data_IF_620253856146
#
_entry.id   IF_620253856146
#
_cell.length_a   1.000
_cell.length_b   1.000
_cell.length_c   1.000
_cell.angle_alpha   90.00
_cell.angle_beta   90.00
_cell.angle_gamma   90.00
#
_symmetry.space_group_name_H-M   'P 1'
#
loop_
_entity.id
_entity.type
_entity.pdbx_description
1 polymer ?
#
# COMPACT_ATOMS: atom_id res chain seq x y z
N UNK A 1 14.99 14.28 -30.26
CA UNK A 1 14.14 13.90 -28.92
C UNK A 1 13.33 12.91 -28.30
N UNK A 2 12.48 12.39 -27.77
CA UNK A 2 12.29 11.65 -26.80
C UNK A 2 10.73 11.66 -26.42
N UNK A 3 9.86 11.27 -27.81
CA UNK A 3 8.56 11.16 -28.01
C UNK A 3 7.62 10.25 -27.28
N UNK A 4 6.98 9.84 -26.45
CA UNK A 4 6.11 9.18 -26.19
C UNK A 4 6.65 8.18 -25.37
N UNK A 5 8.08 8.40 -24.64
CA UNK A 5 8.90 7.64 -23.44
C UNK A 5 8.23 8.27 -22.39
N UNK A 6 7.34 8.33 -21.59
CA UNK A 6 7.00 8.97 -20.13
C UNK A 6 6.79 7.51 -19.64
N UNK A 7 7.42 7.65 -18.26
CA UNK A 7 7.54 7.03 -16.76
C UNK A 7 8.89 6.45 -17.21
N UNK A 8 8.90 5.63 -15.71
CA UNK A 8 10.00 4.67 -14.81
C UNK A 8 9.99 3.30 -15.33
N UNK A 9 11.28 3.21 -16.06
CA UNK A 9 11.36 1.62 -16.55
C UNK A 9 11.33 0.52 -15.27
N UNK A 10 12.17 0.86 -14.30
CA UNK A 10 12.08 0.48 -13.10
C UNK A 10 12.96 -1.06 -13.38
N UNK A 11 14.03 -0.85 -14.36
CA UNK A 11 14.32 -2.49 -14.68
C UNK A 11 14.22 -3.16 -15.30
N UNK A 12 12.66 -3.29 -15.63
CA UNK A 12 11.38 -3.99 -15.84
C UNK A 12 11.02 -4.25 -17.50
N UNK A 13 10.43 -4.98 -18.22
CA UNK A 13 10.27 -5.44 -19.24
C UNK A 13 8.42 -4.45 -18.81
N UNK A 14 7.68 -4.24 -19.88
CA UNK A 14 6.34 -3.58 -19.91
C UNK A 14 5.42 -4.67 -19.12
N UNK A 15 5.41 -5.74 -19.70
CA UNK A 15 4.21 -6.87 -18.84
C UNK A 15 4.43 -6.66 -17.29
N UNK A 16 5.76 -7.38 -16.73
CA UNK A 16 6.43 -6.97 -15.21
C UNK A 16 6.03 -5.91 -14.51
N UNK A 17 6.19 -4.24 -15.66
CA UNK A 17 5.87 -3.45 -15.00
C UNK A 17 4.27 -3.38 -14.92
N UNK A 18 3.30 -3.49 -16.15
CA UNK A 18 2.29 -3.56 -15.30
C UNK A 18 1.44 -4.49 -14.52
N UNK A 19 2.33 -5.60 -14.30
CA UNK A 19 1.83 -6.42 -12.89
C UNK A 19 2.15 -5.92 -11.72
N UNK A 20 3.42 -5.25 -11.45
CA UNK A 20 4.21 -5.02 -10.48
C UNK A 20 3.20 -3.62 -9.82
N UNK A 21 2.72 -2.68 -10.90
CA UNK A 21 2.26 -1.92 -10.78
C UNK A 21 0.24 -2.17 -9.98
N UNK A 22 -0.41 -3.55 -11.13
CA UNK A 22 -1.30 -3.58 -10.54
C UNK A 22 -1.24 -4.53 -8.91
N UNK A 23 -0.33 -5.22 -8.73
CA UNK A 23 -0.14 -5.67 -7.60
C UNK A 23 0.31 -4.51 -6.40
N UNK A 24 0.69 -3.69 -6.52
CA UNK A 24 0.99 -2.24 -5.88
C UNK A 24 -0.20 -1.55 -5.44
N UNK A 25 -1.32 -1.56 -6.33
CA UNK A 25 -2.36 -0.71 -6.07
C UNK A 25 -3.42 -1.75 -5.83
N UNK A 26 -3.73 -3.21 -6.04
CA UNK A 26 -4.35 -4.08 -5.04
C UNK A 26 -4.09 -3.81 -3.33
N UNK A 27 -3.12 -4.29 -3.43
CA UNK A 27 -1.88 -4.11 -1.84
C UNK A 27 -2.63 -2.52 -1.33
N UNK A 28 -2.55 -1.56 -2.09
CA UNK A 28 -2.97 -0.29 -1.71
C UNK A 28 -4.36 -0.17 -0.92
N UNK A 29 -5.56 -0.62 -1.97
CA UNK A 29 -6.71 -0.40 -1.59
C UNK A 29 -7.14 -1.96 -0.38
N UNK A 30 -6.26 -3.19 -0.41
CA UNK A 30 -6.46 -3.83 0.49
C UNK A 30 -6.66 -3.22 2.19
N UNK A 31 -4.65 -3.06 2.11
CA UNK A 31 -4.54 -2.30 3.74
C UNK A 31 -4.79 -1.15 4.03
N UNK A 32 -4.81 0.13 3.05
CA UNK A 32 -5.16 1.23 2.94
C UNK A 32 -3.91 2.23 2.99
N UNK A 33 -2.11 1.31 3.06
CA UNK A 33 -1.29 1.69 3.50
C UNK A 33 0.09 0.69 2.83
N UNK A 34 1.04 0.77 2.17
CA UNK A 34 2.20 0.27 1.48
C UNK A 34 3.86 0.90 1.95
N UNK A 35 4.44 -0.25 2.57
CA UNK A 35 5.75 0.29 2.41
C UNK A 35 6.47 -0.68 1.13
N UNK A 36 7.23 0.63 0.21
CA UNK A 36 8.15 0.32 -1.12
C UNK A 36 9.14 1.42 -1.42
N UNK A 37 9.48 1.32 -2.56
CA UNK A 37 10.84 2.49 -2.03
C UNK A 37 10.37 3.87 -2.98
N UNK A 38 10.46 4.80 -2.50
CA UNK A 38 9.81 6.21 -2.91
C UNK A 38 9.96 6.57 -4.87
N UNK A 39 10.61 5.63 -5.78
CA UNK A 39 10.62 5.56 -7.21
C UNK A 39 9.05 4.75 -7.52
N UNK A 40 9.34 3.77 -6.83
CA UNK A 40 7.72 2.32 -6.62
C UNK A 40 6.66 3.49 -6.43
N UNK A 41 6.31 4.06 -5.77
CA UNK A 41 5.70 4.94 -4.67
C UNK A 41 5.00 5.98 -5.43
N UNK A 42 6.18 7.03 -5.83
CA UNK A 42 5.84 7.95 -7.29
C UNK A 42 5.54 7.56 -8.41
N UNK A 43 5.78 6.02 -8.96
CA UNK A 43 5.47 5.93 -10.02
C UNK A 43 4.05 4.88 -10.25
N UNK A 44 3.47 4.23 -8.81
CA UNK A 44 2.04 3.99 -8.45
C UNK A 44 0.98 4.57 -8.24
N UNK A 45 1.83 5.90 -7.46
CA UNK A 45 0.61 7.15 -7.28
C UNK A 45 -0.64 7.72 -8.28
N UNK A 46 -0.18 7.79 -9.94
CA UNK A 46 -1.04 8.56 -10.47
C UNK A 46 -1.96 7.23 -10.54
N UNK A 47 -1.56 5.83 -10.75
CA UNK A 47 -2.85 4.95 -11.04
C UNK A 47 -3.39 4.50 -10.06
N UNK A 48 -3.29 4.46 -8.96
CA UNK A 48 -4.05 4.19 -7.44
C UNK A 48 -5.00 5.86 -7.77
N UNK A 49 -4.85 6.60 -7.47
CA UNK A 49 -5.89 7.91 -7.92
C UNK A 49 -6.45 7.75 -9.05
N UNK A 50 -6.31 7.08 -10.48
CA UNK A 50 -7.26 6.99 -11.28
C UNK A 50 -8.13 5.61 -10.95
N UNK A 51 -7.97 4.74 -10.22
CA UNK A 51 -8.58 3.53 -9.86
C UNK A 51 -9.62 4.41 -9.14
N UNK A 52 -9.25 5.40 -7.63
CA UNK A 52 -10.62 6.04 -7.26
C UNK A 52 -11.08 6.56 -7.73
N UNK A 53 -10.95 7.55 -8.64
CA UNK A 53 -12.00 7.96 -9.44
C UNK A 53 -12.75 7.05 -10.10
N UNK A 54 -12.15 6.43 -10.67
CA UNK A 54 -13.36 5.13 -11.44
C UNK A 54 -14.35 4.38 -10.21
N UNK A 55 -13.79 4.65 -9.19
CA UNK A 55 -14.84 3.83 -8.40
C UNK A 55 -15.64 5.15 -8.10
N UNK A 56 -15.22 6.22 -7.25
CA UNK A 56 -16.32 7.36 -7.32
C UNK A 56 -17.42 7.45 -8.15
N UNK A 57 -17.19 7.11 -9.55
CA UNK A 57 -18.03 7.29 -10.75
C UNK A 57 -19.34 6.12 -10.79
N UNK A 58 -18.85 4.94 -9.76
CA UNK A 58 -19.09 4.07 -10.19
C UNK A 58 -20.47 3.41 -10.67
N UNK A 59 -20.03 3.71 -12.34
CA UNK A 59 -20.50 2.96 -13.14
C UNK A 59 -20.32 1.93 -13.85
N UNK A 60 -21.24 0.92 -14.48
CA UNK A 60 -20.91 -0.90 -14.97
C UNK A 60 -19.49 -0.55 -15.40
N UNK A 61 -19.36 0.15 -16.33
CA UNK A 61 -18.37 0.75 -17.35
C UNK A 61 -17.09 0.94 -16.60
N UNK A 62 -16.94 1.68 -15.27
CA UNK A 62 -15.71 2.17 -14.23
C UNK A 62 -15.22 0.78 -13.89
N UNK A 63 -16.22 0.20 -13.39
CA UNK A 63 -16.33 -1.12 -13.14
C UNK A 63 -15.19 -2.48 -13.51
N UNK A 64 -15.99 -2.26 -14.82
CA UNK A 64 -15.38 -3.47 -15.48
C UNK A 64 -13.67 -2.64 -16.16
N UNK A 65 -13.30 -1.46 -16.41
CA UNK A 65 -11.84 -1.19 -16.25
C UNK A 65 -11.02 -1.44 -15.52
N UNK A 66 -11.72 -1.04 -13.81
CA UNK A 66 -11.20 -1.48 -12.63
C UNK A 66 -10.64 -2.84 -12.47
N UNK A 67 -11.92 -3.70 -12.78
CA UNK A 67 -11.42 -5.61 -13.02
C UNK A 67 -10.33 -5.83 -14.72
N UNK A 68 -10.53 -5.06 -15.27
CA UNK A 68 -9.09 -5.76 -16.66
C UNK A 68 -8.03 -4.62 -15.65
N UNK A 69 -8.04 -4.15 -14.70
CA UNK A 69 -6.46 -3.38 -14.35
C UNK A 69 -6.27 -4.29 -13.08
N UNK A 70 -6.76 -3.91 -12.51
CA UNK A 70 -6.43 -4.55 -10.75
C UNK A 70 -6.44 -6.16 -10.84
N UNK A 71 -7.43 -6.99 -12.00
CA UNK A 71 -7.87 -8.56 -12.24
C UNK A 71 -8.33 -9.00 -10.68
N UNK A 72 -8.16 -9.23 -10.14
CA UNK A 72 -9.17 -9.47 -8.48
C UNK A 72 -10.44 -8.59 -8.54
N UNK A 73 -11.40 -9.74 -7.78
CA UNK A 73 -12.77 -9.00 -8.11
C UNK A 73 -13.05 -8.49 -6.66
N UNK A 74 -12.61 -9.49 -5.75
CA UNK A 74 -12.22 -8.82 -4.24
C UNK A 74 -11.97 -7.31 -3.83
N UNK A 75 -10.66 -6.68 -4.88
CA UNK A 75 -10.11 -5.56 -4.36
C UNK A 75 -11.48 -4.95 -5.07
N UNK A 76 -11.83 -5.54 -6.62
CA UNK A 76 -12.62 -4.05 -6.83
C UNK A 76 -13.78 -4.13 -6.20
N UNK A 77 -14.15 -4.69 -5.51
CA UNK A 77 -15.75 -5.16 -4.55
C UNK A 77 -15.17 -4.29 -3.31
N UNK A 78 -14.20 -4.57 -2.88
CA UNK A 78 -13.58 -3.32 -1.71
C UNK A 78 -13.22 -1.61 -1.99
N UNK A 79 -13.08 -1.58 -3.25
CA UNK A 79 -12.47 -0.09 -3.90
C UNK A 79 -13.91 0.94 -4.53
N UNK A 80 -14.89 -0.04 -4.89
CA UNK A 80 -16.66 0.59 -5.25
C UNK A 80 -17.09 0.46 -3.43
N UNK A 81 -17.28 -0.58 -2.60
CA UNK A 81 -18.17 -0.60 -1.76
C UNK A 81 -17.37 0.51 -0.17
N UNK A 82 -15.93 0.55 0.03
CA UNK A 82 -15.26 1.03 1.38
C UNK A 82 -14.71 2.65 1.06
N UNK A 83 -13.72 2.03 0.11
CA UNK A 83 -12.81 3.15 -0.81
C UNK A 83 -13.15 4.19 -0.63
N UNK A 84 -13.87 4.02 -2.23
CA UNK A 84 -14.50 4.96 -2.65
C UNK A 84 -15.37 6.21 -2.07
N UNK A 85 -16.00 5.88 -1.34
CA UNK A 85 -17.35 6.46 -1.02
C UNK A 85 -16.81 7.13 0.14
N UNK A 86 -15.43 7.07 0.67
CA UNK A 86 -14.32 8.13 2.17
C UNK A 86 -14.22 9.09 0.75
N UNK A 87 -13.90 8.76 -0.48
CA UNK A 87 -13.32 10.21 -1.01
C UNK A 87 -14.35 10.85 -2.10
N UNK A 88 -15.94 10.78 -1.66
CA UNK A 88 -16.70 10.80 -2.63
C UNK A 88 -16.90 12.80 -2.59
N UNK A 89 -15.74 13.11 -1.46
CA UNK A 89 -16.76 15.28 -1.28
C UNK A 89 -14.89 15.52 -1.64
N UNK A 90 -13.92 14.50 -1.86
CA UNK A 90 -12.48 14.73 -2.76
C UNK A 90 -12.23 15.14 -4.07
N UNK A 91 -11.93 16.40 -4.87
CA UNK A 91 -11.85 15.97 -6.33
C UNK A 91 -10.60 15.59 -6.71
N UNK A 92 -9.41 15.15 -5.82
CA UNK A 92 -8.37 14.80 -6.24
C UNK A 92 -7.17 14.34 -4.66
N UNK A 93 -6.26 13.33 -5.09
CA UNK A 93 -5.35 13.83 -4.32
C UNK A 93 -5.51 12.46 -2.93
N UNK A 94 -5.84 11.94 -3.58
CA UNK A 94 -6.58 10.66 -2.30
C UNK A 94 -5.38 9.84 -1.67
N UNK A 95 -4.23 9.67 -2.12
CA UNK A 95 -2.84 9.37 -1.51
C UNK A 95 -1.59 10.50 -1.01
N UNK A 96 -0.93 9.93 0.00
CA UNK A 96 0.11 10.76 0.44
C UNK A 96 1.25 9.56 0.65
N UNK A 97 2.68 10.62 0.01
CA UNK A 97 3.90 9.47 0.12
C UNK A 97 4.21 10.50 1.53
N UNK A 98 4.61 9.29 2.07
CA UNK A 98 5.81 9.92 3.98
C UNK A 98 6.74 8.99 3.73
N UNK A 99 7.95 9.91 3.10
CA UNK A 99 9.55 9.23 2.95
C UNK A 99 9.76 8.71 4.60
N UNK A 100 10.69 7.52 4.88
CA UNK A 100 11.00 6.67 5.50
C UNK A 100 12.58 6.72 5.69
N UNK A 101 13.23 7.62 4.25
CA UNK A 101 14.54 7.18 4.67
C UNK A 101 15.16 5.82 3.93
N UNK A 102 16.50 6.16 3.68
CA UNK A 102 17.38 4.79 3.28
C UNK A 102 17.04 3.25 3.97
N UNK A 103 17.20 2.60 2.99
CA UNK A 103 16.99 1.24 3.52
C UNK A 103 18.49 0.76 4.14
N UNK A 104 18.58 -0.09 5.27
CA UNK A 104 19.48 -0.69 5.45
C UNK A 104 20.65 -1.62 4.36
N UNK A 105 21.27 -1.70 4.05
CA UNK A 105 22.17 -2.61 2.99
C UNK A 105 22.51 -2.00 1.58
N UNK A 106 21.28 -1.48 1.30
CA UNK A 106 21.05 -1.34 -0.46
C UNK A 106 21.16 0.17 -0.29
N UNK A 107 20.71 1.03 0.55
CA UNK A 107 20.34 2.70 0.55
C UNK A 107 19.62 3.05 -0.53
N UNK A 108 18.61 1.89 -0.44
CA UNK A 108 17.19 2.43 -1.21
C UNK A 108 15.99 3.16 -0.18
N UNK A 109 16.34 4.21 -0.95
CA UNK A 109 15.18 5.60 -0.61
C UNK A 109 13.71 4.87 -0.20
N UNK A 110 13.52 5.16 0.54
CA UNK A 110 11.69 4.28 0.74
C UNK A 110 11.01 4.91 1.54
N UNK A 111 9.77 4.48 0.95
CA UNK A 111 8.54 5.18 1.71
C UNK A 111 7.56 4.37 1.86
N UNK A 112 6.60 4.82 2.44
CA UNK A 112 4.76 4.46 2.57
C UNK A 112 3.98 5.44 1.73
N UNK A 113 3.25 4.60 0.54
CA UNK A 113 2.47 4.99 0.25
C UNK A 113 0.90 4.46 0.51
N UNK A 114 0.29 5.84 1.14
CA UNK A 114 -0.95 5.59 2.09
C UNK A 114 -2.25 6.11 1.43
N UNK A 115 -3.33 6.09 1.79
CA UNK A 115 -4.33 6.64 1.47
C UNK A 115 -4.66 7.79 2.71
N UNK A 116 -5.00 8.76 2.21
CA UNK A 116 -4.99 10.03 3.09
C UNK A 116 -5.49 9.97 4.42
N UNK A 117 -6.88 9.30 4.20
CA UNK A 117 -7.68 9.01 5.48
C UNK A 117 -7.47 8.06 6.24
N UNK A 118 -6.24 7.16 6.08
CA UNK A 118 -5.60 6.00 6.71
C UNK A 118 -5.11 6.37 8.18
N UNK A 119 -5.91 5.42 8.56
CA UNK A 119 -5.52 5.30 10.08
C UNK A 119 -4.92 3.91 10.63
N UNK A 120 -3.58 4.55 10.96
CA UNK A 120 -2.72 3.37 11.80
C UNK A 120 -3.66 2.24 12.77
N UNK A 121 -3.79 1.14 12.60
CA UNK A 121 -4.01 0.34 13.41
C UNK A 121 -3.02 0.74 14.82
N UNK A 122 -3.92 1.03 15.84
CA UNK A 122 -3.27 0.71 17.33
C UNK A 122 -1.95 0.11 17.29
N UNK A 123 -0.59 -0.11 18.69
CA UNK A 123 -0.12 -0.67 18.28
C UNK A 123 -0.28 -2.00 18.77
N UNK A 124 0.03 -2.63 18.04
CA UNK A 124 -0.59 -4.67 19.06
C UNK A 124 0.70 -3.83 20.66
N UNK A 125 -0.19 -4.64 22.23
CA UNK A 125 0.55 -4.51 22.97
C UNK A 125 1.59 -5.44 22.54
N UNK A 126 2.80 -4.86 23.80
CA UNK A 126 3.97 -5.60 23.25
C UNK A 126 3.65 -7.08 24.03
N UNK A 127 3.70 -8.72 23.49
CA UNK A 127 3.75 -9.58 24.42
C UNK A 127 5.20 -9.39 25.59
N UNK A 128 4.80 -8.83 26.48
CA UNK A 128 5.99 -9.24 27.36
C UNK A 128 5.52 -10.81 27.26
N UNK A 129 6.97 -11.57 27.24
CA UNK A 129 7.75 -12.74 27.52
C UNK A 129 7.58 -12.64 28.77
N UNK A 130 6.28 -13.76 29.29
CA UNK A 130 5.93 -14.60 30.57
C UNK A 130 8.02 -15.06 30.36
N UNK A 131 8.38 -15.29 31.95
CA UNK A 131 9.58 -16.04 32.28
C UNK A 131 9.46 -17.35 31.69
N UNK A 132 9.76 -18.11 31.22
CA UNK A 132 10.29 -19.56 30.62
C UNK A 132 9.88 -20.09 32.25
N UNK A 133 9.46 -21.23 33.05
CA UNK A 133 9.38 -21.24 33.83
C UNK A 133 10.55 -21.90 34.35
N UNK A 134 11.34 -22.82 33.85
CA UNK A 134 12.53 -22.84 34.30
C UNK A 134 13.84 -21.63 34.76
N UNK A 135 13.32 -20.21 34.40
CA UNK A 135 14.00 -19.16 34.97
C UNK A 135 13.28 -18.74 35.96
N UNK A 136 11.96 -18.57 36.16
CA UNK A 136 11.04 -18.04 37.46
C UNK A 136 11.85 -19.17 38.96
N UNK A 137 11.67 -20.48 38.54
CA UNK A 137 12.14 -21.22 39.23
C UNK A 137 13.71 -20.94 40.08
N UNK A 138 14.59 -20.36 39.22
CA UNK A 138 16.24 -19.94 39.32
C UNK A 138 16.10 -18.93 40.01
N UNK A 139 14.90 -17.62 40.06
CA UNK A 139 14.85 -16.42 40.30
C UNK A 139 14.46 -16.67 42.09
N UNK A 140 13.65 -17.48 42.13
CA UNK A 140 12.95 -17.91 43.36
C UNK A 140 14.01 -18.30 44.26
N UNK A 141 14.66 -19.26 43.84
CA UNK A 141 16.19 -19.81 44.90
C UNK A 141 17.13 -19.10 45.07
N UNK A 142 17.18 -17.47 44.03
CA UNK A 142 18.06 -16.71 44.61
C UNK A 142 18.01 -15.71 45.45
N UNK A 143 16.78 -15.65 45.72
CA UNK A 143 15.57 -15.04 46.61
C UNK A 143 15.64 -14.97 48.10
N UNK A 144 16.02 -17.05 48.24
CA UNK A 144 16.16 -17.39 49.56
C UNK A 144 17.49 -17.31 50.21
#
# INVERSE_FOLDING_TARGET
MRHQRSGKKLGRDSAHRKALFANLTSSLIEHGRIRTTETKAKAVRPIAEKMITLGREGSIHARRQALAYLRTQETVHKLFSEVAPRFKDRPGGYTRIVKLGPRWGDSAEMAYLELVDYVPPAPRPKRIREPAPEEAELEEQAAT
#
